data_IF_985472706633
#
_entry.id   IF_985472706633
#
_cell.length_a   1.000
_cell.length_b   1.000
_cell.length_c   1.000
_cell.angle_alpha   90.00
_cell.angle_beta   90.00
_cell.angle_gamma   90.00
#
_symmetry.space_group_name_H-M   'P 1'
#
loop_
_entity.id
_entity.type
_entity.pdbx_description
1 polymer ?
#
# COMPACT_ATOMS: atom_id res chain seq x y z
N UNK A 1 21.60 8.20 4.37
CA UNK A 1 20.53 8.21 3.88
C UNK A 1 19.76 8.02 2.71
N UNK A 2 19.96 8.58 2.15
CA UNK A 2 19.53 9.31 0.66
C UNK A 2 19.82 7.73 -0.14
N UNK A 3 21.01 7.29 -0.14
CA UNK A 3 21.20 5.98 -0.94
C UNK A 3 20.37 4.85 -0.61
N UNK A 4 19.75 5.09 0.75
CA UNK A 4 18.58 3.77 1.52
C UNK A 4 17.69 3.66 0.50
N UNK A 5 16.94 5.63 0.46
CA UNK A 5 15.76 5.48 0.17
C UNK A 5 15.77 5.18 -1.62
N UNK A 6 16.55 5.31 -2.45
CA UNK A 6 16.74 5.71 -3.76
C UNK A 6 17.18 3.99 -3.88
N UNK A 7 17.47 2.52 -3.23
CA UNK A 7 17.27 1.38 -3.32
C UNK A 7 15.99 1.11 -3.12
N UNK A 8 15.51 1.68 -1.78
CA UNK A 8 13.70 1.20 -1.12
C UNK A 8 12.91 1.73 -3.02
N UNK A 9 12.77 2.48 -2.95
CA UNK A 9 11.85 3.35 -5.07
C UNK A 9 12.75 2.04 -5.68
N UNK A 10 13.71 1.83 -6.47
CA UNK A 10 14.43 0.84 -7.06
C UNK A 10 13.39 -0.76 -6.86
N UNK A 11 13.52 -0.90 -5.93
CA UNK A 11 13.22 -2.29 -5.51
C UNK A 11 11.58 -2.18 -5.57
N UNK A 12 10.69 -1.15 -4.74
CA UNK A 12 9.33 -1.25 -5.45
C UNK A 12 9.15 -1.16 -6.64
N UNK A 13 9.66 -0.37 -7.70
CA UNK A 13 9.62 -0.43 -8.87
C UNK A 13 9.74 -2.11 -9.71
N UNK A 14 10.85 -2.27 -9.15
CA UNK A 14 10.80 -3.70 -9.99
C UNK A 14 9.90 -4.62 -9.58
N UNK A 15 9.61 -4.50 -7.99
CA UNK A 15 7.71 -5.56 -7.59
C UNK A 15 6.90 -4.54 -8.66
N UNK A 16 6.41 -3.91 -9.14
CA UNK A 16 5.44 -3.13 -10.10
C UNK A 16 5.50 -3.84 -11.07
N UNK A 17 6.63 -3.63 -11.61
CA UNK A 17 6.86 -3.80 -13.20
C UNK A 17 6.88 -5.68 -12.76
N UNK A 18 7.47 -6.73 -12.33
CA UNK A 18 7.37 -8.12 -11.83
C UNK A 18 5.37 -7.93 -12.12
N UNK A 19 4.81 -7.95 -11.52
CA UNK A 19 3.41 -8.14 -11.18
C UNK A 19 2.66 -7.61 -12.17
N UNK A 20 3.12 -6.57 -12.85
CA UNK A 20 2.22 -6.05 -14.25
C UNK A 20 2.41 -6.35 -15.39
N UNK A 21 3.69 -7.06 -15.48
CA UNK A 21 4.59 -7.58 -17.13
C UNK A 21 3.89 -8.33 -18.00
N UNK A 22 3.00 -9.25 -17.75
CA UNK A 22 2.22 -10.31 -17.87
C UNK A 22 0.51 -9.59 -18.40
N UNK A 23 0.28 -8.36 -17.73
CA UNK A 23 -1.11 -7.71 -17.62
C UNK A 23 -1.20 -6.79 -18.35
N UNK A 24 -0.26 -5.90 -18.84
CA UNK A 24 -0.36 -4.84 -19.52
C UNK A 24 0.45 -4.51 -20.80
N UNK A 25 0.44 -3.20 -21.57
CA UNK A 25 0.95 -3.49 -23.02
C UNK A 25 2.80 -2.68 -22.16
N UNK A 26 3.97 -2.67 -22.45
CA UNK A 26 4.85 -2.46 -22.14
C UNK A 26 4.80 -1.08 -22.00
N UNK A 27 5.04 -0.13 -23.12
CA UNK A 27 4.83 1.22 -23.30
C UNK A 27 3.80 2.03 -21.54
N UNK A 28 2.60 0.74 -21.61
CA UNK A 28 1.96 1.78 -19.76
C UNK A 28 2.77 0.97 -19.12
N UNK A 29 3.76 -0.14 -19.09
CA UNK A 29 4.21 -0.79 -17.76
C UNK A 29 5.24 0.38 -17.08
N UNK A 30 5.60 1.38 -17.95
CA UNK A 30 7.14 2.33 -17.38
C UNK A 30 6.03 3.07 -16.95
N UNK A 31 5.17 3.49 -17.29
CA UNK A 31 4.65 4.84 -16.63
C UNK A 31 4.03 4.29 -15.53
N UNK A 32 3.21 3.13 -15.52
CA UNK A 32 2.56 2.87 -14.41
C UNK A 32 3.85 3.05 -12.95
N UNK A 33 4.95 1.71 -13.54
CA UNK A 33 5.37 1.51 -12.71
C UNK A 33 6.31 2.83 -11.71
N UNK A 34 6.70 3.60 -12.54
CA UNK A 34 7.10 5.39 -11.62
C UNK A 34 5.78 5.58 -10.84
N UNK A 35 4.34 5.45 -11.80
CA UNK A 35 3.35 6.16 -10.70
C UNK A 35 3.12 5.83 -9.56
N UNK A 36 3.48 4.20 -9.30
CA UNK A 36 2.65 4.11 -8.11
C UNK A 36 4.02 3.20 -7.32
N UNK A 37 5.72 4.06 -7.31
CA UNK A 37 6.38 3.84 -6.66
C UNK A 37 6.81 5.28 -6.38
N UNK A 38 6.36 6.30 -6.67
CA UNK A 38 6.56 7.41 -6.30
C UNK A 38 5.94 7.81 -5.34
N UNK A 39 5.94 8.94 -5.03
CA UNK A 39 5.07 9.69 -3.87
C UNK A 39 3.92 10.61 -4.18
N UNK A 40 3.76 10.09 -5.59
CA UNK A 40 2.40 10.82 -5.81
C UNK A 40 0.99 10.70 -4.89
N UNK A 41 1.71 9.66 -4.17
CA UNK A 41 0.05 9.68 -3.16
C UNK A 41 0.79 9.05 -1.58
N UNK A 42 0.24 9.57 -0.64
CA UNK A 42 0.14 8.96 0.83
C UNK A 42 0.05 7.51 0.67
N UNK A 43 0.51 7.00 1.30
CA UNK A 43 -0.13 5.63 1.95
C UNK A 43 -1.54 5.23 2.11
N UNK A 44 -2.01 5.93 2.38
CA UNK A 44 -3.87 5.77 2.99
C UNK A 44 -4.76 6.45 1.81
N UNK A 45 -4.06 6.69 0.70
CA UNK A 45 -5.00 7.07 -0.77
C UNK A 45 -5.59 5.97 -1.00
N UNK A 46 -6.72 6.10 -1.21
CA UNK A 46 -7.48 4.45 -1.72
C UNK A 46 -7.00 4.82 -3.85
N UNK A 47 -6.71 3.48 -4.00
CA UNK A 47 -6.87 3.79 -5.40
C UNK A 47 -8.56 3.22 -5.88
N UNK A 48 -8.97 4.07 -6.24
CA UNK A 48 -10.74 3.80 -6.68
C UNK A 48 -10.76 2.80 -7.77
N UNK A 49 -12.34 1.99 -8.49
CA UNK A 49 -12.02 1.33 -9.61
C UNK A 49 -11.89 2.31 -10.89
N UNK A 50 -12.48 3.35 -10.58
CA UNK A 50 -12.18 4.26 -11.51
C UNK A 50 -11.15 5.05 -12.10
N UNK A 51 -10.11 4.87 -10.91
CA UNK A 51 -8.62 5.53 -11.08
C UNK A 51 -8.01 4.42 -11.83
N UNK A 52 -7.73 3.20 -11.14
CA UNK A 52 -7.32 2.15 -11.30
C UNK A 52 -7.60 1.52 -13.00
N UNK A 53 -9.45 1.93 -13.31
CA UNK A 53 -9.28 1.51 -14.62
C UNK A 53 -8.98 2.92 -15.48
N UNK A 54 -9.16 4.26 -15.05
CA UNK A 54 -7.57 5.24 -15.76
C UNK A 54 -6.45 5.15 -16.30
N UNK A 55 -6.16 4.68 -15.33
CA UNK A 55 -4.47 4.47 -15.60
C UNK A 55 -4.28 2.90 -16.53
N UNK A 56 -5.47 2.31 -16.55
CA UNK A 56 -5.35 0.90 -17.30
C UNK A 56 -4.92 -0.31 -17.06
N UNK A 57 -5.32 -0.27 -15.93
CA UNK A 57 -5.29 -1.53 -15.06
C UNK A 57 -6.00 -2.49 -14.67
N UNK A 58 -5.56 -3.51 -15.36
CA UNK A 58 -6.82 -4.79 -15.37
C UNK A 58 -8.35 -5.16 -14.63
N UNK A 59 -8.89 -4.23 -13.81
CA UNK A 59 -9.82 -4.15 -12.99
C UNK A 59 -10.88 -4.27 -13.19
N UNK A 60 -11.89 -5.55 -12.49
CA UNK A 60 -13.27 -5.61 -12.55
C UNK A 60 -13.88 -5.28 -11.59
N UNK A 61 -15.24 -4.79 -11.77
CA UNK A 61 -15.98 -4.49 -10.66
C UNK A 61 -17.12 -5.02 -10.38
N UNK A 62 -17.27 -6.60 -11.60
CA UNK A 62 -18.10 -7.42 -11.09
C UNK A 62 -17.81 -8.83 -10.41
N UNK A 63 -18.09 -8.83 -8.94
CA UNK A 63 -17.53 -9.40 -7.71
C UNK A 63 -18.72 -10.77 -7.45
N UNK A 64 -18.62 -12.19 -8.09
CA UNK A 64 -19.44 -12.82 -7.79
C UNK A 64 -20.00 -12.93 -6.37
N UNK A 65 -21.68 -13.40 -6.60
CA UNK A 65 -22.50 -13.18 -5.25
C UNK A 65 -21.87 -14.41 -4.24
N UNK A 66 -21.27 -15.48 -4.55
CA UNK A 66 -20.44 -16.27 -3.76
C UNK A 66 -19.19 -15.61 -3.20
N UNK A 67 -18.49 -14.73 -3.39
CA UNK A 67 -17.51 -14.27 -2.98
C UNK A 67 -17.74 -13.20 -1.70
N UNK A 68 -19.21 -12.95 -1.89
CA UNK A 68 -19.49 -11.80 -0.81
C UNK A 68 -20.21 -13.18 0.13
N UNK A 69 -21.06 -14.08 -0.27
CA UNK A 69 -21.29 -14.84 0.54
C UNK A 69 -19.87 -15.46 1.62
N UNK A 70 -18.98 -15.94 1.05
CA UNK A 70 -17.42 -16.12 1.60
C UNK A 70 -16.96 -15.01 2.81
N UNK A 71 -17.14 -13.76 2.03
CA UNK A 71 -16.59 -12.65 3.07
C UNK A 71 -17.69 -12.14 4.00
N UNK A 72 -18.71 -12.78 3.93
CA UNK A 72 -19.80 -12.67 5.18
C UNK A 72 -19.65 -13.73 6.19
N UNK A 73 -19.03 -15.00 6.09
CA UNK A 73 -18.16 -15.94 6.79
C UNK A 73 -17.32 -15.23 8.07
N UNK A 74 -16.66 -14.03 7.81
CA UNK A 74 -15.39 -13.61 8.13
C UNK A 74 -15.88 -12.32 8.49
N UNK A 75 -16.56 -11.84 9.20
CA UNK A 75 -16.74 -10.43 9.96
C UNK A 75 -15.37 -10.23 10.96
N UNK A 76 -15.22 -8.81 9.92
CA UNK A 76 -13.96 -7.74 10.63
C UNK A 76 -14.53 -7.55 11.68
N UNK A 77 -13.31 -8.59 12.70
CA UNK A 77 -13.39 -8.10 14.45
C UNK A 77 -13.28 -6.62 14.69
N UNK A 78 -14.92 -6.12 15.31
CA UNK A 78 -15.28 -4.92 15.53
C UNK A 78 -14.20 -4.24 16.53
N UNK A 79 -13.27 -5.45 17.19
CA UNK A 79 -12.03 -4.60 17.80
C UNK A 79 -11.35 -3.40 17.73
N UNK A 80 -11.74 -2.54 18.30
CA UNK A 80 -11.45 -0.80 18.47
C UNK A 80 -10.32 -1.04 19.54
N UNK A 81 -9.77 -2.00 19.72
CA UNK A 81 -8.23 -1.85 20.39
C UNK A 81 -7.41 -1.06 19.58
N UNK A 82 -6.86 0.10 20.09
CA UNK A 82 -6.08 1.05 19.77
C UNK A 82 -4.91 0.12 19.66
N UNK A 83 -4.11 -0.04 18.37
CA UNK A 83 -2.89 -0.63 18.19
C UNK A 83 -1.79 0.32 18.81
N UNK A 84 -2.15 1.36 19.51
CA UNK A 84 -1.20 2.29 20.33
C UNK A 84 -2.14 2.77 21.15
N UNK A 85 -1.50 2.40 22.49
CA UNK A 85 -1.82 2.76 23.51
C UNK A 85 -0.87 4.06 24.25
N UNK A 86 -1.85 5.45 23.93
CA UNK A 86 -1.32 6.50 24.39
C UNK A 86 -1.44 6.90 25.50
N UNK A 87 -0.34 6.38 27.00
CA UNK A 87 0.05 7.14 27.74
C UNK A 87 0.09 8.37 27.76
N UNK A 88 -0.92 8.92 28.87
CA UNK A 88 -1.05 10.69 29.29
C UNK A 88 0.23 11.01 29.43
N UNK A 89 1.20 10.64 29.73
CA UNK A 89 2.25 10.68 30.44
C UNK A 89 3.59 11.19 29.38
N UNK A 90 4.10 11.79 29.20
CA UNK A 90 5.47 12.02 28.63
C UNK A 90 6.49 10.94 28.94
N UNK A 91 7.04 10.18 27.95
CA UNK A 91 7.85 9.26 28.08
C UNK A 91 9.33 9.83 28.47
N UNK A 92 9.51 10.60 29.64
CA UNK A 92 11.47 11.21 29.98
C UNK A 92 12.10 9.87 29.97
N UNK A 93 12.60 10.06 28.77
CA UNK A 93 13.94 9.12 28.40
C UNK A 93 14.96 9.60 29.41
N UNK A 94 14.78 9.05 31.11
CA UNK A 94 15.79 9.39 31.80
C UNK A 94 16.90 8.81 30.94
N UNK A 95 17.65 9.93 30.42
CA UNK A 95 19.10 9.79 30.20
C UNK A 95 20.01 8.93 31.09
N UNK A 96 20.77 7.43 30.30
CA UNK A 96 21.82 7.20 30.96
C UNK A 96 22.87 7.94 31.06
N UNK A 97 23.46 8.71 32.27
CA UNK A 97 24.61 9.28 32.60
C UNK A 97 25.72 7.84 32.27
N UNK A 98 26.73 7.83 31.20
CA UNK A 98 27.62 7.28 31.45
C UNK A 98 28.78 7.84 32.49
N UNK A 99 29.26 6.71 33.45
CA UNK A 99 30.40 6.99 34.35
C UNK A 99 31.82 7.02 33.43
#
# INVERSE_FOLDING_TARGET
MADQAEKAIAQVRESVRELLADKIPLEKLEELTRLLSQGTWTHDHPITFEGATSFGLPVRSNIPAEFLDLMSLYPQPVRHQPTVEYLPIPRRLKGVRPE
#
